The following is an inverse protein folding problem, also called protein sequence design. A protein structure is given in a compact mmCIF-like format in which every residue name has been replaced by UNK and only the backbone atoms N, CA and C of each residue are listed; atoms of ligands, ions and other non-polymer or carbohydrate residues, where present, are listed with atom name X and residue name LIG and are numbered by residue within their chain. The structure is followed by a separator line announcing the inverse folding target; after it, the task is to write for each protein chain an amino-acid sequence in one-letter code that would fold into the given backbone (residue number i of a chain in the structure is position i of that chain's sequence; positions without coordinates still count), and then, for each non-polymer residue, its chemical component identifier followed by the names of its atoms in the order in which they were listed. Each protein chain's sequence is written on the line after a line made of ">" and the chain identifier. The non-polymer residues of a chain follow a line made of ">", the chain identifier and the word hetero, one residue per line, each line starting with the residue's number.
data_IF_243336779625
#
_entry.id   IF_243336779625
#
_cell.length_a   1.000
_cell.length_b   1.000
_cell.length_c   1.000
_cell.angle_alpha   90.00
_cell.angle_beta   90.00
_cell.angle_gamma   90.00
#
_symmetry.space_group_name_H-M   'P 1'
#
loop_
_entity.id
_entity.type
_entity.pdbx_description
1 polymer ?
#
# COMPACT_ATOMS: atom_id res chain seq x y z
N UNK A 1 -78.87 -2.15 2.09
CA UNK A 1 -78.47 -2.81 2.07
C UNK A 1 -77.12 -2.52 0.79
N UNK A 2 -75.80 -2.03 1.47
CA UNK A 2 -74.84 -1.48 0.64
C UNK A 2 -73.47 -2.67 1.14
N UNK A 3 -73.57 -3.26 0.08
CA UNK A 3 -72.23 -4.29 0.26
C UNK A 3 -70.62 -3.45 0.40
N UNK A 4 -70.33 -3.92 0.72
CA UNK A 4 -68.84 -3.86 1.09
C UNK A 4 -67.48 -4.28 0.16
N UNK A 5 -67.53 -4.29 -1.11
CA UNK A 5 -66.51 -5.10 -2.03
C UNK A 5 -65.25 -4.94 -1.13
N UNK A 6 -64.39 -5.71 -0.62
CA UNK A 6 -63.51 -5.97 0.35
C UNK A 6 -62.45 -6.27 -0.42
N UNK A 7 -61.27 -5.77 -1.73
CA UNK A 7 -60.62 -5.94 -2.72
C UNK A 7 -59.06 -6.99 -1.23
N UNK A 8 -59.25 -8.32 -1.34
CA UNK A 8 -58.25 -8.84 -0.41
C UNK A 8 -56.87 -8.48 -1.89
N UNK A 9 -56.25 -7.36 -1.29
CA UNK A 9 -54.64 -7.78 -1.75
C UNK A 9 -54.01 -9.17 -2.23
N UNK A 10 -53.38 -9.36 -3.08
CA UNK A 10 -53.05 -11.30 -3.15
C UNK A 10 -51.82 -11.02 -2.58
N UNK A 11 -51.24 -12.07 -1.76
CA UNK A 11 -49.79 -11.92 -1.36
C UNK A 11 -48.42 -12.19 -2.74
N UNK A 12 -48.86 -12.20 -4.07
CA UNK A 12 -47.98 -11.59 -4.90
C UNK A 12 -48.13 -9.95 -5.23
N UNK A 13 -48.47 -9.29 -4.82
CA UNK A 13 -48.98 -8.19 -5.39
C UNK A 13 -48.27 -7.04 -3.92
N UNK A 14 -48.24 -7.94 -2.87
CA UNK A 14 -47.36 -7.64 -1.42
C UNK A 14 -46.19 -8.06 -1.33
N UNK A 15 -45.36 -8.98 -2.20
CA UNK A 15 -44.10 -9.36 -2.41
C UNK A 15 -44.23 -8.45 -3.89
N UNK A 16 -44.20 -7.86 -4.89
CA UNK A 16 -43.92 -7.39 -5.81
C UNK A 16 -43.59 -5.49 -5.13
N UNK A 17 -44.41 -5.53 -4.62
CA UNK A 17 -44.18 -4.16 -3.41
C UNK A 17 -43.01 -4.11 -2.44
N UNK A 18 -42.64 -5.05 -1.77
CA UNK A 18 -41.27 -5.17 -1.00
C UNK A 18 -40.04 -5.30 -2.36
N UNK A 19 -39.82 -6.10 -3.32
CA UNK A 19 -39.02 -6.01 -3.79
C UNK A 19 -38.70 -4.48 -5.14
N UNK A 20 -39.78 -4.05 -4.91
CA UNK A 20 -40.11 -2.27 -5.21
C UNK A 20 -39.37 -1.43 -4.23
N UNK A 21 -39.28 -1.64 -2.73
CA UNK A 21 -38.53 -0.91 -1.83
C UNK A 21 -37.17 -0.56 -2.37
N UNK A 22 -36.85 1.18 -2.68
CA UNK A 22 -35.19 0.65 -3.12
C UNK A 22 -34.93 0.54 -1.39
N UNK A 23 -33.36 -0.51 -1.42
CA UNK A 23 -33.37 -0.99 0.24
C UNK A 23 -31.79 0.47 -0.22
N UNK A 24 -32.27 1.30 1.22
CA UNK A 24 -31.24 2.42 1.62
C UNK A 24 -30.13 1.83 1.30
N UNK A 25 -29.12 2.13 -0.05
CA UNK A 25 -27.23 2.05 0.32
C UNK A 25 -27.37 2.37 2.10
N UNK A 26 -27.17 2.24 3.07
CA UNK A 26 -26.97 2.96 4.01
C UNK A 26 -25.33 2.52 4.67
N UNK A 27 -24.49 3.42 4.32
CA UNK A 27 -23.50 3.35 4.77
C UNK A 27 -23.07 3.20 6.48
N UNK A 28 -23.55 1.78 7.10
CA UNK A 28 -22.82 1.85 8.12
C UNK A 28 -21.38 2.43 8.81
N UNK A 29 -21.21 3.43 9.01
CA UNK A 29 -19.76 3.96 9.36
C UNK A 29 -19.55 3.29 10.80
N UNK A 30 -20.18 3.06 11.49
CA UNK A 30 -19.62 2.95 12.75
C UNK A 30 -19.58 0.89 12.64
N UNK A 31 -19.70 -0.05 11.91
CA UNK A 31 -19.46 -1.18 11.46
C UNK A 31 -18.10 -1.32 11.29
N UNK A 32 -18.54 -0.20 9.89
CA UNK A 32 -16.71 -0.35 9.56
C UNK A 32 -15.65 0.45 10.51
N UNK A 33 -15.82 1.07 10.87
CA UNK A 33 -14.86 1.34 12.27
C UNK A 33 -14.43 0.24 13.11
N UNK A 34 -15.57 -0.58 13.47
CA UNK A 34 -15.54 -1.57 14.30
C UNK A 34 -14.60 -2.81 14.07
N UNK A 35 -14.73 -3.11 12.31
CA UNK A 35 -13.94 -3.77 11.55
C UNK A 35 -12.74 -3.59 11.48
N UNK A 36 -12.09 -2.21 11.31
CA UNK A 36 -11.21 -1.46 11.26
C UNK A 36 -10.23 -1.46 12.34
N UNK A 37 -10.74 -0.92 13.22
CA UNK A 37 -9.73 -1.14 14.73
C UNK A 37 -9.75 -2.93 15.07
N UNK A 38 -10.21 -3.72 14.94
CA UNK A 38 -10.38 -5.26 15.22
C UNK A 38 -9.02 -5.58 13.87
N UNK A 39 -8.78 -5.44 13.00
CA UNK A 39 -8.23 -5.60 11.90
C UNK A 39 -6.59 -4.72 12.20
N UNK A 40 -6.74 -3.89 13.09
CA UNK A 40 -5.64 -3.10 13.52
C UNK A 40 -4.93 -4.24 14.51
N UNK A 41 -5.99 -4.48 15.55
CA UNK A 41 -5.33 -5.36 16.94
C UNK A 41 -4.91 -6.99 16.30
N UNK A 42 -5.54 -7.51 15.56
CA UNK A 42 -5.64 -8.91 15.39
C UNK A 42 -6.43 -8.69 13.94
N UNK A 43 -5.00 -9.94 13.82
CA UNK A 43 -5.48 -10.62 12.28
C UNK A 43 -6.15 -11.82 12.35
N UNK A 44 -7.63 -11.62 11.76
CA UNK A 44 -7.86 -12.87 12.03
C UNK A 44 -7.81 -14.59 11.25
N UNK A 45 -7.99 -15.52 11.70
CA UNK A 45 -7.52 -16.71 11.41
C UNK A 45 -7.66 -17.11 9.75
N UNK A 46 -8.34 -16.63 8.98
CA UNK A 46 -8.95 -16.86 7.98
C UNK A 46 -7.69 -15.85 7.14
N UNK A 47 -7.30 -14.93 7.96
CA UNK A 47 -6.08 -13.80 6.84
C UNK A 47 -4.60 -14.04 7.31
N UNK A 48 -4.43 -15.37 8.43
CA UNK A 48 -2.46 -15.41 8.38
C UNK A 48 -1.91 -16.05 7.40
N UNK A 49 -2.22 -16.26 5.86
CA UNK A 49 -1.65 -16.47 4.89
C UNK A 49 -1.11 -14.86 4.57
N UNK A 50 -1.57 -13.93 5.09
CA UNK A 50 -2.00 -12.53 4.96
C UNK A 50 -0.65 -11.81 5.96
N UNK A 51 0.08 -12.20 6.71
CA UNK A 51 0.89 -12.04 8.11
C UNK A 51 2.09 -11.52 7.45
N UNK A 52 2.63 -11.46 5.96
CA UNK A 52 3.60 -11.04 5.47
C UNK A 52 3.73 -9.85 4.92
N UNK A 53 2.18 -9.92 4.47
CA UNK A 53 2.08 -8.41 4.23
C UNK A 53 0.65 -7.59 5.49
N UNK A 54 0.98 -7.70 6.42
CA UNK A 54 0.53 -7.08 8.09
C UNK A 54 0.67 -5.53 8.13
N UNK A 55 1.53 -5.34 7.64
CA UNK A 55 2.22 -3.38 7.55
C UNK A 55 1.25 -2.93 6.18
N UNK A 56 1.01 -3.68 5.03
CA UNK A 56 -0.10 -2.99 4.28
C UNK A 56 -1.13 -3.55 4.71
N UNK A 57 -1.58 -4.53 5.43
CA UNK A 57 -2.96 -4.44 5.98
C UNK A 57 -3.42 -3.18 7.20
N UNK A 58 -2.24 -2.82 7.54
CA UNK A 58 -2.23 -1.82 8.98
C UNK A 58 -2.77 -0.37 7.80
N UNK A 59 -1.92 -0.31 7.12
CA UNK A 59 -1.83 0.59 5.63
C UNK A 59 -3.47 0.97 5.54
N UNK A 60 -3.90 -0.16 5.11
CA UNK A 60 -5.76 0.17 4.93
C UNK A 60 -6.46 0.24 5.52
N UNK A 61 -5.85 0.05 6.84
CA UNK A 61 -6.79 -0.15 7.91
C UNK A 61 -6.97 1.38 8.84
N UNK A 62 -5.22 1.96 9.01
CA UNK A 62 -5.30 3.20 9.20
C UNK A 62 -5.83 4.42 8.49
N UNK A 63 -5.15 4.31 7.19
CA UNK A 63 -6.25 5.33 5.58
C UNK A 63 -7.58 5.00 6.16
N UNK A 64 -8.05 4.47 6.26
CA UNK A 64 -9.94 3.74 6.33
C UNK A 64 -10.11 4.46 7.58
N UNK A 65 -9.66 4.58 8.11
CA UNK A 65 -10.10 4.72 9.91
C UNK A 65 -9.92 6.80 9.80
N UNK A 66 -8.83 6.82 8.84
CA UNK A 66 -8.56 8.63 8.43
C UNK A 66 -9.38 8.78 7.67
N UNK A 67 -9.67 8.13 6.94
CA UNK A 67 -11.01 8.65 5.58
C UNK A 67 -12.55 8.66 6.16
N UNK A 68 -12.70 7.79 7.54
CA UNK A 68 -13.61 8.00 7.87
C UNK A 68 -13.76 8.65 9.72
N UNK A 69 -12.92 9.76 9.42
CA UNK A 69 -12.35 10.88 10.36
C UNK A 69 -12.32 9.94 11.79
N UNK A 70 -12.10 8.81 12.04
CA UNK A 70 -11.91 8.15 13.51
C UNK A 70 -10.52 8.33 14.08
N UNK A 71 -9.32 8.63 13.15
CA UNK A 71 -7.71 8.60 13.96
C UNK A 71 -7.74 8.54 15.39
N UNK A 72 -8.55 9.53 16.11
CA UNK A 72 -8.58 9.59 17.39
C UNK A 72 -9.21 7.91 18.53
N UNK A 73 -9.27 6.84 17.47
CA UNK A 73 -9.56 6.31 18.47
C UNK A 73 -8.09 4.99 18.38
N UNK A 74 -7.71 5.25 17.81
CA UNK A 74 -6.16 4.50 17.93
C UNK A 74 -5.39 5.17 18.21
N UNK A 75 -4.56 4.29 18.95
CA UNK A 75 -3.65 3.99 19.89
C UNK A 75 -2.24 4.61 18.72
N UNK A 76 -2.01 5.80 18.45
CA UNK A 76 -1.03 6.57 17.91
C UNK A 76 0.64 6.37 17.73
N UNK A 77 0.95 6.18 19.46
CA UNK A 77 2.12 6.11 19.95
C UNK A 77 2.62 4.21 19.47
N UNK A 78 1.80 3.46 19.95
CA UNK A 78 1.38 2.60 19.61
C UNK A 78 2.14 2.03 18.44
N UNK A 79 1.19 2.33 17.31
CA UNK A 79 1.25 1.76 15.99
C UNK A 79 2.40 2.95 15.43
N UNK A 80 2.90 3.48 15.81
CA UNK A 80 3.89 4.33 15.27
C UNK A 80 5.25 3.76 15.68
N UNK A 81 5.48 3.54 16.80
CA UNK A 81 6.55 2.61 17.60
C UNK A 81 6.61 1.22 17.13
N UNK A 82 5.29 0.56 16.17
CA UNK A 82 5.23 -0.74 15.69
C UNK A 82 6.15 -0.60 14.35
N UNK A 83 5.55 0.48 13.89
CA UNK A 83 5.72 0.23 11.81
C UNK A 83 7.64 0.85 12.13
N UNK A 84 8.15 1.58 13.42
CA UNK A 84 9.35 2.22 13.17
C UNK A 84 10.11 0.78 13.68
N UNK A 85 9.77 -0.25 14.65
CA UNK A 85 10.33 -1.40 14.49
C UNK A 85 10.42 -2.13 13.75
N UNK A 86 9.75 -1.84 12.34
CA UNK A 86 10.30 -2.83 11.20
C UNK A 86 10.83 -2.48 10.25
N UNK A 87 11.69 -1.14 10.44
CA UNK A 87 12.47 0.05 9.76
C UNK A 87 14.08 -1.66 9.82
N UNK A 88 14.60 -1.46 8.61
CA UNK A 88 15.27 -1.95 8.34
C UNK A 88 16.53 -1.21 8.77
N UNK A 89 18.23 -1.11 9.03
CA UNK A 89 19.06 -0.74 9.60
C UNK A 89 20.27 -1.36 8.63
N UNK A 90 21.29 -0.44 8.09
CA UNK A 90 22.45 -1.17 7.71
C UNK A 90 23.25 -1.20 9.13
N UNK A 91 24.03 -1.66 9.25
CA UNK A 91 25.41 -2.41 10.11
C UNK A 91 26.29 -0.91 10.14
N UNK A 92 26.63 -0.57 9.43
CA UNK A 92 27.93 0.23 8.47
C UNK A 92 27.19 1.09 7.42
N UNK A 93 28.48 2.36 7.47
CA UNK A 93 28.26 2.62 5.50
C UNK A 93 28.37 1.62 4.41
N UNK A 94 29.05 0.76 4.62
CA UNK A 94 29.71 0.17 3.76
C UNK A 94 28.51 -1.22 3.03
N UNK A 95 27.50 -1.26 4.29
CA UNK A 95 26.47 -1.77 3.92
C UNK A 95 25.77 -1.09 2.89
N UNK A 96 25.35 0.01 2.53
CA UNK A 96 24.53 0.81 1.66
C UNK A 96 25.23 0.19 0.43
N UNK A 97 26.28 -0.17 0.00
CA UNK A 97 26.89 -0.97 -1.10
C UNK A 97 26.76 -1.66 -1.56
N UNK A 98 26.25 -2.74 -1.00
CA UNK A 98 25.99 -4.26 -0.58
C UNK A 98 24.85 -4.63 -1.72
N UNK A 99 24.28 -4.06 -2.19
CA UNK A 99 23.16 -3.79 -3.14
C UNK A 99 21.96 -4.23 -1.97
N UNK A 100 21.97 -4.34 -1.13
CA UNK A 100 20.25 -4.56 -0.24
C UNK A 100 19.61 -2.91 -0.38
N UNK A 101 18.07 -3.09 0.20
CA UNK A 101 17.62 -1.82 0.50
C UNK A 101 17.26 -2.37 1.78
N UNK A 102 17.72 -0.84 2.18
CA UNK A 102 17.49 -0.60 3.72
C UNK A 102 15.51 -0.05 4.17
N UNK A 103 14.66 -0.72 3.75
CA UNK A 103 13.26 0.17 4.08
C UNK A 103 12.41 -0.73 5.19
N UNK A 104 11.28 -0.64 4.97
CA UNK A 104 10.58 -1.49 6.08
C UNK A 104 10.33 -3.03 5.52
N UNK A 105 9.73 -3.63 6.57
CA UNK A 105 10.03 -5.30 5.97
C UNK A 105 8.22 -5.33 6.17
N UNK A 106 7.72 -6.26 5.57
CA UNK A 106 6.19 -6.15 5.54
C UNK A 106 5.80 -6.67 7.16
N UNK A 107 6.00 -7.50 7.89
CA UNK A 107 5.95 -7.92 9.23
C UNK A 107 7.19 -7.85 10.00
N UNK A 108 6.95 -8.71 11.33
CA UNK A 108 7.67 -9.05 11.80
C UNK A 108 8.43 -10.44 11.32
N UNK A 109 8.00 -11.32 11.41
CA UNK A 109 8.11 -12.48 10.80
C UNK A 109 9.15 -12.80 9.65
N UNK A 110 9.26 -11.37 9.00
CA UNK A 110 9.76 -11.03 7.49
C UNK A 110 11.13 -10.73 7.84
N UNK A 111 11.42 -10.37 9.47
CA UNK A 111 12.91 -9.74 10.12
C UNK A 111 13.61 -11.09 10.73
N UNK A 112 12.48 -11.95 10.52
CA UNK A 112 13.74 -13.53 10.64
C UNK A 112 13.35 -14.24 9.74
N UNK A 113 14.52 -14.66 9.10
CA UNK A 113 14.31 -15.71 8.58
C UNK A 113 15.32 -16.80 8.90
N UNK A 114 14.96 -17.74 8.71
CA UNK A 114 15.43 -19.12 9.57
C UNK A 114 17.12 -19.20 8.89
N UNK A 115 18.41 -19.39 9.35
CA UNK A 115 19.60 -19.28 8.93
C UNK A 115 19.89 -20.82 8.65
N UNK A 116 19.55 -21.13 7.48
CA UNK A 116 19.86 -22.32 7.09
C UNK A 116 21.13 -23.43 7.01
N UNK A 117 22.37 -21.79 6.43
CA UNK A 117 23.24 -21.67 5.74
C UNK A 117 24.65 -21.05 6.26
N UNK A 118 24.44 -20.20 6.98
CA UNK A 118 25.69 -19.22 7.80
C UNK A 118 26.02 -18.36 6.88
N UNK A 119 25.36 -18.01 5.77
CA UNK A 119 25.59 -16.33 5.18
C UNK A 119 24.48 -15.49 5.47
N UNK A 120 25.17 -14.31 5.63
CA UNK A 120 24.64 -13.42 5.77
C UNK A 120 22.88 -12.95 5.60
N UNK A 121 21.97 -12.73 6.29
CA UNK A 121 20.31 -12.89 5.77
C UNK A 121 20.29 -11.72 4.79
N UNK A 122 19.62 -12.27 3.85
CA UNK A 122 19.13 -10.89 2.59
C UNK A 122 17.95 -10.14 3.43
N UNK A 123 18.52 -9.20 3.91
CA UNK A 123 17.53 -8.11 3.93
C UNK A 123 15.69 -8.22 3.38
N UNK A 124 14.82 -8.65 4.14
CA UNK A 124 13.78 -8.30 3.56
C UNK A 124 12.91 -7.60 3.48
N UNK A 125 13.53 -6.47 3.40
CA UNK A 125 12.40 -5.11 3.12
C UNK A 125 12.07 -5.10 2.24
N UNK A 126 10.63 -4.42 1.35
CA UNK A 126 9.96 -4.22 -0.11
C UNK A 126 9.56 -2.63 0.16
N UNK A 127 9.81 -2.80 -1.25
CA UNK A 127 9.76 -0.97 -1.95
C UNK A 127 7.55 -0.52 -1.44
N UNK A 128 6.86 -1.70 -1.30
CA UNK A 128 5.95 -1.02 -1.21
C UNK A 128 5.09 -1.20 0.08
N UNK A 129 6.44 -2.15 1.15
CA UNK A 129 6.03 -2.02 2.47
C UNK A 129 6.47 -0.74 3.23
N UNK A 130 7.47 -0.17 2.57
CA UNK A 130 8.32 1.26 2.77
C UNK A 130 7.13 1.92 2.63
N UNK A 131 6.64 2.21 1.30
CA UNK A 131 5.49 2.99 0.74
C UNK A 131 4.43 3.48 2.12
N UNK A 132 3.97 2.01 2.33
CA UNK A 132 2.77 1.52 3.50
C UNK A 132 3.44 2.15 4.45
N UNK A 133 4.57 2.19 4.94
CA UNK A 133 5.06 2.28 6.26
C UNK A 133 5.07 4.11 6.45
N UNK A 134 5.65 4.37 5.55
CA UNK A 134 5.85 5.97 5.28
C UNK A 134 4.11 6.76 5.31
N UNK A 135 3.24 6.04 5.01
CA UNK A 135 1.76 6.67 4.38
C UNK A 135 1.30 6.30 5.89
N UNK A 136 1.79 5.60 7.07
CA UNK A 136 0.99 5.10 8.66
C UNK A 136 1.61 6.30 8.97
N UNK A 137 2.77 6.72 9.34
CA UNK A 137 3.46 7.38 9.65
C UNK A 137 3.39 8.56 9.68
N UNK A 138 3.03 9.57 8.06
CA UNK A 138 2.66 10.84 7.70
C UNK A 138 0.80 10.82 8.03
N UNK A 139 0.28 9.89 8.20
CA UNK A 139 -1.09 10.01 8.09
C UNK A 139 -1.51 10.33 9.97
N UNK A 140 -0.48 9.25 10.83
CA UNK A 140 -0.53 9.66 12.43
C UNK A 140 -0.12 10.69 12.63
N UNK A 141 0.73 11.37 11.79
CA UNK A 141 1.31 13.03 12.20
C UNK A 141 3.15 12.82 12.29
N UNK A 142 3.76 11.93 12.11
CA UNK A 142 5.03 11.48 12.50
C UNK A 142 5.96 12.29 11.56
N UNK A 143 6.90 13.14 12.76
CA UNK A 143 7.85 13.59 11.94
C UNK A 143 9.30 13.07 11.64
N UNK A 144 9.02 13.34 9.89
CA UNK A 144 10.31 12.34 9.33
C UNK A 144 11.44 13.08 9.36
N UNK A 145 11.70 14.12 10.40
CA UNK A 145 13.29 14.50 10.69
C UNK A 145 13.57 13.77 11.40
N UNK A 146 12.93 13.03 12.30
CA UNK A 146 13.57 11.91 13.41
C UNK A 146 13.76 10.29 12.53
N UNK A 147 13.18 10.29 11.31
CA UNK A 147 13.71 9.20 10.95
C UNK A 147 15.22 9.13 9.46
N UNK A 148 15.48 7.77 9.53
CA UNK A 148 16.99 7.47 9.19
C UNK A 148 16.08 7.41 7.12
N UNK A 149 15.92 8.98 6.75
CA UNK A 149 15.45 8.42 5.64
C UNK A 149 16.83 8.71 4.27
N UNK A 150 18.13 8.81 5.14
CA UNK A 150 19.00 8.63 4.29
C UNK A 150 19.69 7.37 3.87
N UNK A 151 18.89 6.25 4.62
CA UNK A 151 19.48 4.97 4.44
C UNK A 151 18.19 4.49 3.02
N UNK A 152 17.22 4.78 3.57
CA UNK A 152 16.40 4.55 2.68
C UNK A 152 16.28 4.95 1.39
N UNK A 153 16.51 6.25 0.63
CA UNK A 153 17.13 6.70 -0.38
C UNK A 153 18.06 6.00 -0.92
N UNK A 154 19.15 6.06 -0.38
CA UNK A 154 20.62 5.91 -0.47
C UNK A 154 20.58 4.14 -1.17
N UNK A 155 19.60 3.33 -0.56
CA UNK A 155 19.82 2.18 -0.74
C UNK A 155 18.41 1.69 -1.85
N UNK A 156 17.67 2.51 -1.85
CA UNK A 156 17.05 2.47 -3.34
C UNK A 156 16.93 2.63 -4.44
N UNK A 157 18.40 3.27 -4.49
CA UNK A 157 18.91 3.77 -5.77
C UNK A 157 19.24 2.14 -6.43
N UNK A 158 19.52 1.40 -5.81
CA UNK A 158 20.20 -0.08 -6.01
C UNK A 158 19.06 -0.75 -6.61
N UNK A 159 17.59 -0.52 -6.46
CA UNK A 159 16.72 -1.26 -7.01
C UNK A 159 16.25 -0.73 -8.07
N UNK A 160 16.38 0.56 -8.82
CA UNK A 160 16.14 1.31 -10.49
C UNK A 160 17.12 -0.19 -11.14
N UNK A 161 16.04 -0.23 -11.88
CA UNK A 161 16.81 -1.19 -13.14
C UNK A 161 17.49 -0.69 -14.52
N UNK A 162 18.04 -0.60 -15.41
CA UNK A 162 18.70 -0.66 -16.35
C UNK A 162 17.77 0.32 -17.38
N UNK A 163 15.97 -0.20 -17.56
CA UNK A 163 15.18 -0.02 -18.42
C UNK A 163 14.04 1.04 -17.68
N UNK A 164 14.72 1.64 -16.34
CA UNK A 164 13.64 2.44 -15.92
C UNK A 164 12.61 1.80 -14.84
N UNK A 165 12.54 0.37 -14.82
CA UNK A 165 12.04 -0.37 -14.00
C UNK A 165 12.45 -0.67 -12.69
N UNK A 166 11.84 -0.87 -11.19
CA UNK A 166 12.26 -0.84 -10.15
C UNK A 166 12.03 -2.08 -9.38
N UNK A 167 12.87 -2.95 -9.04
CA UNK A 167 12.82 -4.36 -8.25
C UNK A 167 12.13 -4.10 -6.67
N UNK A 168 11.44 -4.83 -6.14
CA UNK A 168 11.04 -4.29 -4.98
C UNK A 168 11.75 -4.67 -3.64
N UNK A 169 12.72 -5.94 -3.94
CA UNK A 169 14.00 -6.45 -3.31
C UNK A 169 14.99 -6.35 -4.17
N UNK A 170 16.56 -6.50 -3.25
CA UNK A 170 17.63 -6.50 -4.23
C UNK A 170 18.01 -7.67 -4.94
N UNK A 171 17.10 -9.09 -3.81
CA UNK A 171 17.54 -10.59 -4.53
C UNK A 171 17.14 -10.64 -5.72
N UNK A 172 16.30 -9.94 -6.76
CA UNK A 172 14.89 -10.24 -7.85
C UNK A 172 14.27 -10.36 -7.41
N UNK A 173 12.59 -9.72 -8.09
CA UNK A 173 11.33 -10.71 -8.02
C UNK A 173 10.72 -9.81 -9.58
N UNK A 174 9.19 -9.30 -9.81
CA UNK A 174 9.17 -9.14 -10.75
C UNK A 174 9.26 -7.30 -10.83
N UNK A 175 9.14 -6.93 -11.75
CA UNK A 175 9.63 -5.19 -11.83
C UNK A 175 8.50 -4.72 -12.48
N UNK A 176 7.65 -4.16 -12.20
CA UNK A 176 5.99 -3.48 -12.90
C UNK A 176 6.06 -1.99 -12.30
N UNK A 177 5.13 -1.31 -12.88
CA UNK A 177 5.03 0.09 -12.70
C UNK A 177 4.87 0.26 -11.24
N UNK A 178 3.82 -0.75 -10.13
CA UNK A 178 3.77 -0.34 -9.19
C UNK A 178 4.83 0.08 -8.26
N UNK A 179 6.02 -0.77 -8.63
CA UNK A 179 7.67 -0.19 -7.79
C UNK A 179 8.31 1.13 -8.22
N UNK A 180 7.64 1.43 -9.43
CA UNK A 180 8.30 2.73 -9.78
C UNK A 180 7.17 4.05 -9.50
N UNK A 181 6.23 3.82 -8.73
CA UNK A 181 5.04 4.76 -7.97
C UNK A 181 5.92 4.51 -6.48
N UNK A 182 5.77 3.39 -5.77
CA UNK A 182 6.31 3.36 -4.67
C UNK A 182 7.50 4.05 -4.56
N UNK A 183 8.56 4.18 -5.63
CA UNK A 183 9.92 4.60 -5.80
C UNK A 183 9.74 6.21 -5.32
N UNK A 184 8.74 6.68 -6.38
CA UNK A 184 8.44 7.79 -6.52
C UNK A 184 7.74 8.64 -5.16
N UNK A 185 6.77 8.02 -4.68
CA UNK A 185 5.94 8.41 -3.86
C UNK A 185 6.82 8.19 -2.35
N UNK A 186 7.77 7.53 -2.26
CA UNK A 186 9.05 7.50 -1.04
C UNK A 186 9.62 8.76 -1.03
N UNK A 187 10.24 8.99 -2.31
CA UNK A 187 10.77 9.96 -2.46
C UNK A 187 10.02 11.46 -2.60
N UNK A 188 8.75 11.56 -3.02
CA UNK A 188 8.17 12.57 -2.33
C UNK A 188 7.89 12.96 -1.03
N UNK A 189 7.64 11.81 -0.55
CA UNK A 189 6.97 12.16 0.90
C UNK A 189 8.49 12.61 1.85
N UNK A 190 9.36 11.84 1.33
CA UNK A 190 10.66 12.45 2.06
C UNK A 190 11.60 13.88 1.36
N UNK A 191 10.79 13.92 0.98
CA UNK A 191 11.43 15.31 -0.07
C UNK A 191 12.48 15.71 -0.37
N UNK A 192 13.30 14.15 -1.22
CA UNK A 192 14.64 13.61 -1.66
C UNK A 192 14.35 12.53 -3.01
N UNK A 193 14.71 13.23 -4.25
CA UNK A 193 14.84 12.03 -5.36
C UNK A 193 16.15 11.88 -5.78
N UNK A 194 17.40 11.88 -4.95
CA UNK A 194 18.67 11.87 -5.46
C UNK A 194 19.03 9.76 -5.49
N UNK A 195 17.44 9.32 -4.87
CA UNK A 195 17.80 7.73 -5.07
C UNK A 195 16.80 7.50 -6.13
N UNK A 196 16.38 8.12 -7.44
CA UNK A 196 15.91 7.92 -8.50
C UNK A 196 16.50 8.27 -10.09
N UNK A 197 16.77 7.57 -10.42
CA UNK A 197 16.81 8.65 -12.18
C UNK A 197 15.44 8.80 -12.84
N UNK A 198 15.04 9.49 -12.71
CA UNK A 198 14.02 10.07 -13.20
C UNK A 198 13.51 10.05 -14.71
N UNK A 199 14.40 9.85 -15.37
CA UNK A 199 14.33 10.06 -16.89
C UNK A 199 14.49 8.66 -17.06
N UNK A 200 14.62 8.13 -16.52
CA UNK A 200 14.98 6.58 -16.74
C UNK A 200 13.08 5.76 -16.46
N UNK A 201 12.89 5.79 -15.70
CA UNK A 201 11.97 5.84 -14.69
C UNK A 201 10.82 6.58 -15.77
N UNK A 202 10.33 7.84 -16.47
CA UNK A 202 9.77 8.72 -17.23
C UNK A 202 9.36 7.84 -18.46
N UNK A 203 11.03 7.06 -19.23
CA UNK A 203 10.71 6.56 -20.13
C UNK A 203 10.17 5.15 -20.03
N UNK A 204 10.02 4.16 -18.65
CA UNK A 204 9.63 2.76 -18.41
C UNK A 204 8.42 3.30 -18.41
N UNK A 205 7.60 4.45 -17.34
CA UNK A 205 6.37 4.64 -17.54
C UNK A 205 5.95 4.52 -19.26
N UNK A 206 6.30 5.67 -20.17
CA UNK A 206 5.75 5.82 -21.38
C UNK A 206 5.71 4.58 -22.26
N UNK A 207 6.88 3.76 -21.99
CA UNK A 207 6.60 2.44 -22.66
C UNK A 207 5.59 1.27 -21.78
N UNK A 208 5.00 1.73 -21.11
CA UNK A 208 3.62 1.00 -20.83
C UNK A 208 2.69 1.29 -21.12
N UNK A 209 2.67 2.75 -21.79
CA UNK A 209 1.49 2.54 -22.20
C UNK A 209 0.81 1.82 -23.48
N UNK A 210 -0.35 1.64 -23.42
CA UNK A 210 -0.71 0.58 -24.25
C UNK A 210 -1.75 1.41 -24.98
N UNK A 211 -2.52 1.00 -26.52
CA UNK A 211 -3.02 1.16 -27.97
C UNK A 211 -4.17 1.97 -27.63
N UNK A 212 -5.05 1.63 -26.66
CA UNK A 212 -5.96 2.23 -25.77
C UNK A 212 -5.63 3.31 -24.76
N UNK A 213 -5.08 4.23 -24.94
CA UNK A 213 -4.04 5.12 -24.40
C UNK A 213 -3.91 4.68 -22.80
N UNK A 214 -4.58 3.41 -22.10
CA UNK A 214 -4.27 3.29 -20.69
C UNK A 214 -2.68 2.36 -20.50
N UNK A 215 -2.59 2.55 -19.28
CA UNK A 215 -0.91 1.77 -19.06
C UNK A 215 -1.48 0.47 -18.14
N UNK A 216 -0.60 -0.55 -19.03
CA UNK A 216 0.12 -1.66 -18.35
C UNK A 216 1.12 -2.10 -17.07
N UNK A 217 0.82 -2.72 -16.26
CA UNK A 217 2.19 -3.01 -15.66
C UNK A 217 3.16 -3.04 -15.87
N UNK A 218 3.80 -3.72 -17.09
CA UNK A 218 4.73 -3.40 -17.86
C UNK A 218 4.66 -3.63 -19.33
N UNK A 219 5.91 -2.91 -19.99
CA UNK A 219 5.32 -2.77 -21.57
C UNK A 219 5.05 -3.74 -21.78
N UNK A 220 4.59 -3.56 -23.30
CA UNK A 220 3.51 -4.48 -23.82
C UNK A 220 2.24 -5.29 -23.31
N UNK A 221 1.76 -5.09 -21.85
CA UNK A 221 0.72 -5.56 -21.20
C UNK A 221 -0.24 -4.96 -21.72
N UNK A 222 -1.84 -5.79 -21.34
CA UNK A 222 -2.68 -5.13 -21.41
C UNK A 222 -2.96 -3.65 -20.12
N UNK A 223 -3.98 -2.73 -20.63
CA UNK A 223 -4.18 -2.06 -19.87
C UNK A 223 -4.51 -2.58 -18.75
N UNK A 224 -4.48 -1.85 -17.15
CA UNK A 224 -4.94 -2.49 -16.26
C UNK A 224 -5.00 -1.13 -15.72
N UNK A 225 -6.03 -1.06 -14.76
CA UNK A 225 -6.64 0.04 -14.02
C UNK A 225 -6.04 0.98 -12.58
N UNK A 226 -4.86 1.21 -12.68
CA UNK A 226 -3.87 1.60 -12.04
C UNK A 226 -3.45 3.11 -12.80
N UNK A 227 -4.48 3.87 -13.58
CA UNK A 227 -4.06 4.84 -13.69
C UNK A 227 -3.43 5.87 -13.28
N UNK A 228 -3.53 5.61 -11.80
CA UNK A 228 -2.74 6.48 -10.45
C UNK A 228 -1.70 6.96 -10.81
N UNK A 229 -0.83 5.49 -10.92
CA UNK A 229 0.54 5.62 -11.01
C UNK A 229 1.02 6.80 -12.46
N UNK A 230 1.00 6.35 -13.69
CA UNK A 230 1.36 7.65 -14.54
C UNK A 230 1.26 9.30 -14.10
N UNK A 231 0.23 9.31 -13.61
CA UNK A 231 0.02 10.60 -13.64
C UNK A 231 0.24 11.51 -12.00
N UNK A 232 0.72 10.46 -11.42
CA UNK A 232 1.12 10.99 -9.92
C UNK A 232 2.86 11.17 -10.16
N UNK A 233 3.01 10.30 -10.92
CA UNK A 233 4.98 9.88 -11.21
C UNK A 233 4.99 10.90 -12.27
N UNK A 234 4.00 11.37 -13.25
CA UNK A 234 4.16 12.33 -14.16
C UNK A 234 4.34 13.81 -13.34
N UNK A 235 3.08 14.19 -12.75
CA UNK A 235 3.29 15.35 -11.99
C UNK A 235 4.54 15.81 -11.25
N UNK A 236 5.51 14.95 -10.35
CA UNK A 236 6.95 15.10 -9.67
C UNK A 236 8.17 14.43 -10.15
N UNK A 237 7.93 14.32 -11.75
CA UNK A 237 9.32 14.05 -12.16
C UNK A 237 9.78 14.85 -13.39
N UNK A 238 8.56 16.00 -13.60
CA UNK A 238 8.77 16.96 -14.85
C UNK A 238 9.23 17.92 -14.43
N UNK A 239 10.22 18.09 -13.58
CA UNK A 239 11.12 19.39 -13.05
C UNK A 239 12.98 18.75 -13.37
#
# INVERSE_FOLDING_TARGET
>A
MAEEDNEFLSLSDLESELDSIPIPMFFDRNRHICYLEMMLELLPSPYQSQEINRLTLAYFVVCGLDILRSLDRVDKEGVINWVLSLQAHPQDEADLSNGQFYGFHGSRSSQFQPNDYGNALPNCSHLASTYCALSILKTLGYDFSLLDSMSIIKSMKNLQQHDGSFMPIHSGAETDLRFVYCAAAISSMLENWSGIDKEKAKEYIINCQSYDGGFGLTPSSESHVSQVVPLFVRLHLSD
#
